data_IF_401807457956
#
_entry.id   IF_401807457956
#
_cell.length_a   1.000
_cell.length_b   1.000
_cell.length_c   1.000
_cell.angle_alpha   90.00
_cell.angle_beta   90.00
_cell.angle_gamma   90.00
#
_symmetry.space_group_name_H-M   'P 1'
#
loop_
_entity.id
_entity.type
_entity.pdbx_description
1 polymer ?
#
# COMPACT_ATOMS: atom_id res chain seq x y z
N UNK A 1 2.85 -34.16 -10.24
CA UNK A 1 1.40 -33.15 -10.28
C UNK A 1 2.35 -32.57 -10.54
N UNK A 2 2.22 -31.27 -10.74
CA UNK A 2 2.37 -29.93 -11.43
C UNK A 2 0.94 -29.17 -10.58
N UNK A 3 1.52 -29.03 -9.59
CA UNK A 3 0.50 -27.50 -8.72
C UNK A 3 0.62 -26.39 -10.06
N UNK A 4 -0.30 -25.77 -10.55
CA UNK A 4 -0.36 -24.59 -11.07
C UNK A 4 -0.46 -23.31 -10.09
N UNK A 5 0.36 -22.46 -10.05
CA UNK A 5 -0.10 -21.27 -9.10
C UNK A 5 -0.80 -20.75 -9.57
N UNK A 6 -1.78 -20.56 -8.82
CA UNK A 6 -3.08 -19.25 -10.00
C UNK A 6 -2.51 -17.81 -9.87
N UNK A 7 -2.45 -17.25 -10.24
CA UNK A 7 -1.76 -15.81 -10.61
C UNK A 7 -2.88 -14.99 -9.90
N UNK A 8 -3.09 -13.89 -8.82
CA UNK A 8 -4.15 -12.70 -8.18
C UNK A 8 -3.31 -11.87 -8.98
N UNK A 9 -3.90 -11.29 -10.40
CA UNK A 9 -3.82 -10.32 -10.96
C UNK A 9 -4.91 -9.27 -10.59
N UNK A 10 -4.15 -7.96 -9.65
CA UNK A 10 -5.34 -7.17 -9.72
C UNK A 10 -4.45 -6.34 -10.69
N UNK A 11 -5.59 -6.32 -12.06
CA UNK A 11 -5.59 -5.41 -13.15
C UNK A 11 -6.06 -3.67 -12.68
N UNK A 12 -5.43 -3.36 -12.16
CA UNK A 12 -6.57 -1.85 -12.63
C UNK A 12 -6.35 -2.14 -13.89
N UNK A 13 -7.22 -1.18 -14.71
CA UNK A 13 -7.15 -1.43 -16.25
C UNK A 13 -7.42 -0.12 -16.10
N UNK A 14 -6.50 1.24 -17.11
CA UNK A 14 -6.04 2.46 -17.34
C UNK A 14 -6.31 2.05 -18.03
N UNK A 15 -7.83 2.59 -18.89
CA UNK A 15 -8.15 3.07 -20.10
C UNK A 15 -7.66 4.36 -20.72
N UNK A 16 -6.77 5.06 -21.23
CA UNK A 16 -5.89 6.39 -21.92
C UNK A 16 -6.78 6.36 -22.61
N UNK A 17 -7.64 7.07 -22.77
CA UNK A 17 -8.32 8.01 -23.99
C UNK A 17 -7.76 9.69 -23.96
N UNK A 18 -6.69 9.48 -25.57
CA UNK A 18 -5.96 10.59 -25.68
C UNK A 18 -6.53 11.87 -26.19
N UNK A 19 -6.25 13.49 -25.60
CA UNK A 19 -6.94 14.43 -25.96
C UNK A 19 -5.42 15.21 -26.41
N UNK A 20 -5.13 15.39 -27.56
CA UNK A 20 -3.94 16.37 -27.77
C UNK A 20 -4.34 17.80 -26.88
N UNK A 21 -3.96 18.20 -26.02
CA UNK A 21 -3.55 19.93 -25.89
C UNK A 21 -2.31 20.25 -25.63
N UNK A 22 -1.58 21.19 -26.61
CA UNK A 22 -0.26 21.53 -26.66
C UNK A 22 -0.85 22.95 -25.88
N UNK A 23 0.20 22.83 -24.65
CA UNK A 23 0.42 24.14 -23.88
C UNK A 23 1.74 23.80 -23.01
N UNK A 24 2.89 23.89 -23.33
CA UNK A 24 4.00 23.90 -22.98
C UNK A 24 4.07 25.07 -21.79
N UNK A 25 3.44 24.23 -20.62
CA UNK A 25 3.81 24.86 -19.09
C UNK A 25 5.47 24.69 -18.65
N UNK A 26 6.46 24.96 -19.28
CA UNK A 26 7.72 24.28 -18.64
C UNK A 26 7.49 24.27 -16.81
N UNK A 27 6.95 23.36 -16.45
CA UNK A 27 7.56 23.08 -14.84
C UNK A 27 8.48 23.65 -14.35
N UNK A 28 9.16 24.51 -14.24
CA UNK A 28 10.83 24.51 -13.50
C UNK A 28 10.80 23.13 -12.20
N UNK A 29 12.11 22.51 -12.28
CA UNK A 29 12.49 21.65 -11.92
C UNK A 29 11.54 22.08 -10.14
N UNK A 30 10.98 20.88 -9.62
CA UNK A 30 10.63 21.05 -8.50
C UNK A 30 12.30 21.28 -7.11
N UNK A 31 11.94 22.10 -6.50
CA UNK A 31 12.79 21.88 -5.41
C UNK A 31 12.77 20.82 -4.72
N UNK A 32 14.29 20.27 -4.18
CA UNK A 32 14.30 19.06 -3.62
C UNK A 32 14.30 18.75 -2.23
N UNK A 33 13.26 20.04 -1.90
CA UNK A 33 13.33 20.28 -0.29
C UNK A 33 12.14 20.22 0.32
N UNK A 34 10.78 19.74 -0.72
CA UNK A 34 9.41 19.58 0.12
C UNK A 34 9.08 18.34 0.15
N UNK A 35 9.82 17.26 0.01
CA UNK A 35 10.16 15.69 0.04
C UNK A 35 10.23 15.15 0.89
N UNK A 36 10.46 14.83 2.10
CA UNK A 36 11.46 14.36 2.89
C UNK A 36 11.80 12.82 2.42
N UNK A 37 12.84 12.53 2.58
CA UNK A 37 13.37 11.22 1.63
C UNK A 37 13.46 10.07 2.55
N UNK A 38 11.85 9.89 2.81
CA UNK A 38 11.36 8.94 3.44
C UNK A 38 10.34 8.41 2.81
N UNK A 39 10.74 7.20 2.66
CA UNK A 39 9.62 6.31 1.58
C UNK A 39 8.62 5.11 2.85
N UNK A 40 8.29 4.28 2.42
CA UNK A 40 7.54 3.04 2.83
C UNK A 40 7.52 2.01 2.01
N UNK A 41 7.87 1.02 2.40
CA UNK A 41 7.76 -0.68 2.03
C UNK A 41 6.81 -1.46 2.57
N UNK A 42 6.00 -2.00 1.83
CA UNK A 42 4.72 -3.06 2.56
C UNK A 42 4.83 -4.09 1.88
N UNK A 43 5.19 -5.23 3.15
CA UNK A 43 5.81 -6.50 2.52
C UNK A 43 5.73 -7.67 3.83
N UNK A 44 5.15 -8.72 2.89
CA UNK A 44 5.39 -9.88 3.97
C UNK A 44 5.94 -11.24 3.74
N UNK A 45 6.12 -12.14 4.37
CA UNK A 45 6.81 -13.27 4.59
C UNK A 45 5.90 -14.27 4.21
N UNK A 46 5.07 -13.91 4.00
CA UNK A 46 3.19 -15.18 3.78
C UNK A 46 2.93 -15.07 2.24
N UNK A 47 2.82 -15.69 1.35
CA UNK A 47 2.76 -15.50 0.09
C UNK A 47 1.08 -16.57 -0.32
N UNK A 48 0.76 -17.12 1.02
CA UNK A 48 -0.44 -17.83 0.93
C UNK A 48 -1.95 -17.28 0.57
N UNK A 49 -2.57 -17.30 0.27
CA UNK A 49 -4.08 -16.68 -0.05
C UNK A 49 -4.64 -16.87 1.23
N UNK A 50 -5.31 -16.11 1.87
CA UNK A 50 -5.73 -16.26 3.53
C UNK A 50 -7.23 -16.19 3.37
N UNK A 51 -8.29 -16.98 3.36
CA UNK A 51 -9.61 -16.33 2.85
C UNK A 51 -9.97 -16.39 4.37
N UNK A 52 -9.86 -17.01 5.65
CA UNK A 52 -10.13 -17.49 6.89
C UNK A 52 -9.24 -16.21 7.80
N UNK A 53 -10.61 -15.33 8.36
CA UNK A 53 -9.84 -14.21 9.25
C UNK A 53 -9.70 -14.51 10.69
N UNK A 54 -9.73 -16.05 11.36
CA UNK A 54 -9.26 -16.80 12.02
C UNK A 54 -8.13 -17.79 11.75
N UNK A 55 -7.26 -17.71 10.62
CA UNK A 55 -6.10 -18.42 10.29
C UNK A 55 -4.71 -18.14 11.24
N UNK A 56 -4.33 -19.02 12.02
CA UNK A 56 -3.17 -18.87 12.55
C UNK A 56 -1.62 -18.17 11.98
N UNK A 57 -1.62 -18.04 10.81
CA UNK A 57 -0.72 -17.45 10.23
C UNK A 57 -1.11 -15.59 10.24
N UNK A 58 -2.12 -15.46 10.52
CA UNK A 58 -2.57 -14.04 10.74
C UNK A 58 -1.99 -13.48 12.04
N UNK A 59 -1.91 -14.47 13.02
CA UNK A 59 -1.25 -14.14 14.51
C UNK A 59 0.10 -13.88 14.64
N UNK A 60 1.18 -14.27 13.73
CA UNK A 60 2.47 -13.83 13.53
C UNK A 60 2.91 -12.64 14.05
N UNK A 61 4.18 -12.05 14.77
CA UNK A 61 4.55 -11.28 14.33
C UNK A 61 5.66 -10.57 13.59
N UNK A 62 6.00 -11.56 12.92
CA UNK A 62 6.51 -11.40 12.05
C UNK A 62 8.06 -11.02 12.34
N UNK A 63 8.39 -10.91 13.23
CA UNK A 63 10.08 -10.58 13.89
C UNK A 63 10.98 -10.89 13.16
N UNK A 64 11.12 -11.95 12.96
CA UNK A 64 12.12 -12.26 11.75
C UNK A 64 12.55 -11.72 10.45
N UNK A 65 11.36 -11.88 9.87
CA UNK A 65 11.03 -11.16 8.75
C UNK A 65 11.23 -9.19 8.94
N UNK A 66 11.31 -9.36 9.67
CA UNK A 66 10.94 -7.43 10.18
C UNK A 66 13.09 -7.55 10.30
N UNK A 67 13.42 -8.22 11.00
CA UNK A 67 14.89 -7.98 10.88
C UNK A 67 15.92 -8.15 9.72
N UNK A 68 15.06 -9.29 9.14
CA UNK A 68 16.08 -9.61 7.81
C UNK A 68 16.15 -8.22 6.73
N UNK A 69 14.48 -7.43 6.61
CA UNK A 69 14.05 -6.27 5.95
C UNK A 69 15.01 -5.37 6.32
N UNK A 70 14.86 -5.31 7.51
CA UNK A 70 15.84 -3.84 7.92
C UNK A 70 17.19 -4.07 7.88
N UNK A 71 17.83 -5.89 7.74
CA UNK A 71 19.05 -5.70 7.12
C UNK A 71 19.63 -5.97 5.48
N UNK A 72 18.33 -6.23 4.94
CA UNK A 72 18.31 -5.59 3.36
C UNK A 72 18.06 -3.83 3.44
N UNK A 73 17.82 -3.36 3.86
CA UNK A 73 17.55 -2.23 3.61
C UNK A 73 18.88 -1.42 4.21
N UNK A 74 19.63 -1.92 5.33
CA UNK A 74 20.68 -1.25 5.47
C UNK A 74 21.71 -1.58 4.43
N UNK A 75 21.82 -3.09 3.95
CA UNK A 75 23.12 -3.22 2.83
C UNK A 75 22.80 -2.64 1.23
N UNK A 76 21.87 -2.06 1.14
CA UNK A 76 21.53 -0.80 0.05
C UNK A 76 21.63 0.19 0.34
N UNK A 77 22.49 0.88 1.74
CA UNK A 77 22.70 1.76 1.95
C UNK A 77 21.62 3.21 2.68
N UNK A 78 20.22 2.77 2.32
CA UNK A 78 19.40 2.81 3.12
C UNK A 78 19.60 2.66 4.68
N UNK A 79 18.57 4.08 5.07
CA UNK A 79 18.53 3.67 6.97
C UNK A 79 16.92 2.89 7.29
N UNK A 80 16.98 2.06 7.45
CA UNK A 80 15.53 1.83 8.14
C UNK A 80 15.32 2.48 9.18
N UNK A 81 13.63 2.90 9.04
CA UNK A 81 13.12 3.68 10.49
C UNK A 81 12.14 3.16 10.93
N UNK A 82 11.43 3.38 11.67
CA UNK A 82 10.34 2.33 12.30
C UNK A 82 9.90 1.15 11.40
N UNK A 83 8.99 0.19 12.32
CA UNK A 83 7.95 -1.10 11.48
C UNK A 83 7.39 -1.32 11.93
N UNK A 84 5.49 -1.10 11.21
CA UNK A 84 4.13 -1.45 11.86
C UNK A 84 3.83 -2.36 11.56
N UNK A 85 3.45 -3.93 12.36
CA UNK A 85 2.77 -4.35 11.73
C UNK A 85 1.22 -4.23 11.44
N UNK A 86 0.87 -4.58 10.38
CA UNK A 86 -0.27 -4.54 9.92
C UNK A 86 -1.12 -6.09 9.54
N UNK A 87 -2.37 -5.47 9.92
CA UNK A 87 -3.50 -6.57 9.63
C UNK A 87 -3.94 -5.89 8.23
N UNK A 88 -4.04 -6.66 6.91
CA UNK A 88 -4.61 -6.61 5.71
C UNK A 88 -5.56 -7.01 5.23
N UNK A 89 -6.68 -6.25 4.66
CA UNK A 89 -8.29 -6.79 4.48
C UNK A 89 -8.34 -6.71 3.10
N UNK A 90 -8.60 -7.32 1.87
CA UNK A 90 -8.10 -6.93 0.49
C UNK A 90 -9.48 -7.60 -0.46
N UNK A 91 -9.94 -7.74 -1.57
CA UNK A 91 -10.85 -7.53 -2.09
C UNK A 91 -10.40 -8.72 -3.54
N UNK A 92 -10.30 -9.96 -3.61
CA UNK A 92 -10.24 -10.54 -4.55
C UNK A 92 -11.55 -10.95 -5.60
N UNK A 93 -11.02 -10.24 -6.74
CA UNK A 93 -11.88 -10.37 -8.05
C UNK A 93 -11.70 -11.59 -8.40
N UNK A 94 -10.55 -12.54 -8.16
CA UNK A 94 -10.78 -14.08 -8.90
C UNK A 94 -11.34 -15.06 -7.95
N UNK A 95 -11.29 -14.80 -6.53
CA UNK A 95 -11.91 -15.66 -5.54
C UNK A 95 -13.32 -15.36 -5.34
N UNK A 96 -13.68 -13.67 -5.91
CA UNK A 96 -14.96 -13.06 -5.29
C UNK A 96 -15.53 -12.98 -3.66
N UNK A 97 -14.49 -12.98 -3.33
CA UNK A 97 -14.76 -12.68 -1.74
C UNK A 97 -13.29 -11.91 -0.93
N UNK A 98 -13.38 -11.52 -0.01
CA UNK A 98 -12.18 -10.96 0.92
C UNK A 98 -11.08 -11.48 1.33
N UNK A 99 -9.61 -11.40 1.11
CA UNK A 99 -9.01 -12.01 1.57
C UNK A 99 -7.96 -11.52 2.90
N UNK A 100 -7.05 -11.88 3.70
CA UNK A 100 -6.48 -11.54 4.90
C UNK A 100 -5.07 -11.59 4.59
N UNK A 101 -4.32 -10.71 5.27
CA UNK A 101 -2.68 -10.99 4.99
C UNK A 101 -2.13 -9.87 6.45
N UNK A 102 -0.96 -10.78 7.07
CA UNK A 102 -0.18 -10.50 7.93
C UNK A 102 0.63 -9.59 7.43
N UNK A 103 0.97 -8.29 7.40
CA UNK A 103 2.06 -7.68 6.33
C UNK A 103 3.14 -6.73 7.67
N UNK A 104 3.84 -6.01 7.04
CA UNK A 104 4.71 -4.75 7.84
C UNK A 104 4.77 -4.01 6.51
N UNK A 105 4.65 -2.86 7.30
CA UNK A 105 5.04 -1.66 6.47
C UNK A 105 6.32 -1.22 7.76
N UNK A 106 7.23 -0.71 6.30
CA UNK A 106 8.82 -0.26 6.73
C UNK A 106 9.12 1.35 6.30
N UNK A 107 9.36 1.90 7.52
CA UNK A 107 9.61 3.62 7.24
C UNK A 107 11.25 3.22 6.25
N UNK A 108 11.60 3.95 5.35
CA UNK A 108 13.03 3.77 4.98
C UNK A 108 13.41 5.20 4.96
N UNK A 109 14.28 6.08 5.28
CA UNK A 109 14.82 6.87 5.35
C UNK A 109 16.27 7.09 4.44
N UNK A 110 16.25 8.22 3.41
CA UNK A 110 18.03 8.76 2.78
C UNK A 110 18.12 7.36 1.65
N UNK A 111 16.46 7.50 0.75
CA UNK A 111 16.88 6.53 -0.24
C UNK A 111 15.75 6.87 -1.43
N UNK A 112 16.38 6.77 -2.76
CA UNK A 112 15.92 7.77 -4.07
C UNK A 112 15.17 6.73 -4.39
N UNK A 113 14.43 7.01 -5.97
CA UNK A 113 13.52 6.19 -6.23
C UNK A 113 13.75 4.82 -6.72
N UNK A 114 14.91 4.93 -7.24
CA UNK A 114 15.58 4.15 -8.03
C UNK A 114 16.18 2.56 -6.95
N UNK A 115 16.59 3.40 -5.84
CA UNK A 115 17.19 2.53 -4.56
C UNK A 115 16.03 1.67 -4.00
N UNK A 116 15.01 2.38 -3.94
CA UNK A 116 13.52 1.88 -2.86
C UNK A 116 12.86 1.19 -3.77
N UNK A 117 12.49 1.24 -5.11
CA UNK A 117 12.29 -0.24 -5.99
C UNK A 117 13.65 -1.08 -6.04
N UNK A 118 14.78 -1.00 -6.17
CA UNK A 118 15.80 -2.16 -5.72
C UNK A 118 15.44 -2.76 -4.59
N UNK A 119 15.67 -2.29 -3.49
CA UNK A 119 14.70 -2.40 -2.07
C UNK A 119 13.98 -3.36 -2.00
N UNK A 120 12.78 -2.98 -2.77
CA UNK A 120 11.59 -3.74 -2.92
C UNK A 120 11.97 -4.58 -3.87
N UNK A 121 12.53 -5.11 -4.78
CA UNK A 121 12.72 -6.05 -5.82
C UNK A 121 13.47 -7.06 -4.90
N UNK A 122 14.41 -6.92 -4.40
CA UNK A 122 15.02 -7.83 -3.65
C UNK A 122 14.32 -8.45 -2.11
N UNK A 123 13.66 -7.69 -1.69
CA UNK A 123 12.42 -8.14 -0.59
C UNK A 123 11.88 -8.91 -1.21
N UNK A 124 10.85 -8.70 -2.30
CA UNK A 124 10.00 -9.89 -3.00
C UNK A 124 10.55 -10.90 -3.74
N UNK A 125 11.65 -11.06 -4.60
CA UNK A 125 12.88 -11.95 -4.78
C UNK A 125 12.97 -13.64 -3.72
N UNK A 126 13.56 -12.43 -2.35
CA UNK A 126 13.57 -13.06 -1.24
C UNK A 126 12.52 -14.21 -0.55
N UNK A 127 11.35 -13.60 -0.52
CA UNK A 127 10.02 -13.96 -0.16
C UNK A 127 9.44 -14.73 -0.60
N UNK A 128 9.64 -14.38 -2.18
CA UNK A 128 8.55 -14.88 -3.42
C UNK A 128 7.29 -14.03 -3.53
N UNK A 129 7.12 -12.96 -2.96
CA UNK A 129 5.96 -11.97 -3.29
C UNK A 129 5.89 -12.17 -4.76
N UNK A 130 4.35 -11.72 -4.85
CA UNK A 130 4.65 -11.45 -6.03
C UNK A 130 4.69 -10.37 -6.89
N UNK A 131 4.42 -9.37 -5.74
CA UNK A 131 5.25 -7.67 -5.79
C UNK A 131 4.90 -7.35 -4.32
N UNK A 132 5.95 -5.96 -4.23
CA UNK A 132 6.11 -5.32 -3.15
C UNK A 132 5.17 -3.73 -3.27
N UNK A 133 4.50 -3.58 -2.27
CA UNK A 133 4.48 -1.93 -2.58
C UNK A 133 5.12 -1.01 -1.88
N UNK A 134 5.67 -0.10 -2.27
CA UNK A 134 5.70 1.13 -2.29
C UNK A 134 4.98 2.75 -2.25
N UNK A 135 5.82 2.81 -1.17
CA UNK A 135 4.83 4.71 -1.29
C UNK A 135 6.20 5.60 -0.86
N UNK A 136 5.85 6.69 -2.29
CA UNK A 136 6.67 7.49 -1.81
C UNK A 136 6.60 9.28 -2.22
N UNK A 137 6.51 10.32 -0.84
CA UNK A 137 6.32 11.03 -0.97
C UNK A 137 7.40 11.89 -2.33
N UNK A 138 6.35 12.33 -2.91
CA UNK A 138 6.67 13.54 -4.09
C UNK A 138 6.45 15.09 -3.67
N UNK A 139 6.95 16.18 -4.30
CA UNK A 139 6.61 17.44 -3.82
C UNK A 139 4.92 17.79 -4.24
N UNK A 140 4.72 18.41 -2.50
CA UNK A 140 3.71 18.25 -2.06
C UNK A 140 2.30 18.95 -2.43
N UNK A 141 2.04 19.31 -3.82
CA UNK A 141 1.18 19.94 -4.78
C UNK A 141 0.61 18.40 -5.43
N UNK A 142 -0.62 18.08 -4.68
CA UNK A 142 -1.28 16.98 -4.93
C UNK A 142 -1.38 16.45 -6.42
N UNK A 143 -1.32 17.40 -7.88
CA UNK A 143 -1.31 17.21 -8.96
C UNK A 143 -0.06 16.67 -9.61
N UNK A 144 1.25 16.66 -8.37
CA UNK A 144 2.34 16.17 -9.14
C UNK A 144 2.82 14.27 -8.47
N UNK A 145 1.53 14.08 -7.82
CA UNK A 145 1.25 12.50 -7.58
C UNK A 145 0.55 11.69 -7.89
N UNK A 146 0.56 10.47 -7.70
CA UNK A 146 -0.36 9.47 -8.53
C UNK A 146 -1.33 9.39 -7.69
N UNK A 147 -0.81 9.02 -6.42
CA UNK A 147 -1.53 8.02 -5.17
C UNK A 147 -1.75 8.88 -3.74
N UNK A 148 -2.90 8.91 -2.81
CA UNK A 148 -2.72 9.29 -2.03
C UNK A 148 -2.90 7.93 -0.66
N UNK A 149 -2.16 8.15 0.65
CA UNK A 149 -2.71 7.89 1.63
C UNK A 149 -3.35 8.46 2.53
N UNK A 150 -4.22 7.22 3.04
CA UNK A 150 -4.83 7.77 4.53
C UNK A 150 -4.98 7.30 5.99
N UNK A 151 -4.42 7.96 6.87
CA UNK A 151 -4.29 6.87 7.67
C UNK A 151 -5.55 7.50 8.88
N UNK A 152 -6.00 6.89 9.41
CA UNK A 152 -7.40 7.23 10.54
C UNK A 152 -7.43 6.27 11.44
N UNK A 153 -7.59 6.85 12.39
CA UNK A 153 -7.43 6.12 13.70
C UNK A 153 -9.29 5.27 14.23
N UNK A 154 -9.51 4.61 14.85
CA UNK A 154 -10.62 4.11 15.05
C UNK A 154 -11.08 3.03 14.54
N UNK A 155 -9.98 1.86 13.50
CA UNK A 155 -10.69 1.02 12.50
C UNK A 155 -10.50 0.08 12.81
N UNK A 156 -11.45 -1.02 13.01
CA UNK A 156 -10.53 -2.42 12.89
C UNK A 156 -10.73 -3.38 12.11
N UNK A 157 -10.12 -3.98 11.81
CA UNK A 157 -9.69 -4.76 10.26
C UNK A 157 -11.61 -5.91 10.24
N UNK A 158 -12.14 -6.18 11.46
CA UNK A 158 -13.73 -6.58 10.90
C UNK A 158 -14.39 -5.25 10.54
N UNK A 159 -14.34 -4.07 10.57
CA UNK A 159 -15.04 -3.35 10.16
C UNK A 159 -14.80 -2.86 8.71
N UNK A 160 -13.35 -2.74 8.52
CA UNK A 160 -12.82 -2.39 6.90
C UNK A 160 -13.44 -3.78 6.37
N UNK A 161 -13.58 -5.03 6.61
CA UNK A 161 -14.30 -6.45 5.69
C UNK A 161 -15.47 -5.98 5.41
N UNK A 162 -16.17 -5.96 6.18
CA UNK A 162 -17.30 -5.10 6.37
C UNK A 162 -18.01 -4.28 5.77
N UNK A 163 -17.20 -3.17 5.27
CA UNK A 163 -17.31 -1.99 4.25
C UNK A 163 -17.26 -2.53 3.19
N UNK A 164 -16.07 -3.08 2.73
CA UNK A 164 -15.87 -3.55 1.46
C UNK A 164 -16.84 -4.19 0.81
N UNK A 165 -16.86 -5.21 1.72
CA UNK A 165 -18.51 -5.72 1.34
C UNK A 165 -19.89 -5.20 1.31
N UNK A 166 -19.74 -4.36 2.02
CA UNK A 166 -21.62 -3.12 1.78
C UNK A 166 -21.14 -2.31 0.33
N UNK A 167 -20.30 -2.17 -0.01
CA UNK A 167 -19.58 -1.04 -1.06
C UNK A 167 -18.60 -2.04 -2.54
N UNK A 168 -19.74 -2.36 -3.07
CA UNK A 168 -18.79 -3.04 -4.50
C UNK A 168 -18.16 -1.47 -4.98
N UNK A 169 -17.86 -0.14 -5.13
CA UNK A 169 -17.55 0.29 -5.73
C UNK A 169 -15.95 0.81 -5.03
N UNK A 170 -16.18 0.67 -3.55
CA UNK A 170 -15.00 0.52 -2.98
C UNK A 170 -14.05 -0.71 -2.95
N UNK A 171 -14.48 -1.80 -3.06
CA UNK A 171 -13.90 -3.16 -3.18
C UNK A 171 -12.92 -2.98 -4.63
N UNK A 172 -13.91 -2.84 -5.58
CA UNK A 172 -13.48 -2.70 -6.88
C UNK A 172 -12.24 -1.61 -7.12
N UNK A 173 -12.22 -0.74 -6.78
CA UNK A 173 -11.61 0.59 -7.31
C UNK A 173 -10.27 0.13 -6.20
N UNK A 174 -10.60 0.83 -4.87
CA UNK A 174 -9.60 0.79 -3.30
C UNK A 174 -8.91 -0.37 -3.33
N UNK A 175 -9.49 -1.65 -3.69
CA UNK A 175 -9.45 -3.06 -3.42
C UNK A 175 -9.06 -3.95 -2.06
N UNK A 176 -8.92 -2.75 -1.29
CA UNK A 176 -8.92 -3.04 0.34
C UNK A 176 -7.81 -2.18 1.05
N UNK A 177 -7.00 -2.36 2.65
CA UNK A 177 -6.43 -1.46 3.14
C UNK A 177 -5.66 -2.83 4.07
N UNK A 178 -5.26 -1.74 5.06
CA UNK A 178 -4.54 -2.80 6.23
C UNK A 178 -4.91 -1.34 7.83
N UNK A 179 -4.80 -2.47 8.38
CA UNK A 179 -5.33 -1.61 10.15
C UNK A 179 -4.04 -2.38 10.70
N UNK A 180 -3.70 -1.21 11.49
CA UNK A 180 -2.61 -1.69 12.52
C UNK A 180 -3.06 -2.01 13.45
N UNK A 181 -2.34 -2.75 14.87
CA UNK A 181 -2.39 -3.70 16.01
C UNK A 181 -3.17 -2.89 17.25
N UNK A 182 -3.10 -1.32 16.95
CA UNK A 182 -3.78 -0.18 17.75
C UNK A 182 -5.08 0.52 17.10
N UNK A 183 -5.30 -0.46 15.86
CA UNK A 183 -6.47 0.53 15.21
C UNK A 183 -6.53 1.55 14.26
N UNK A 184 -5.23 1.72 14.01
CA UNK A 184 -5.19 2.80 12.60
C UNK A 184 -5.50 2.13 11.35
N UNK A 185 -6.51 2.30 10.47
CA UNK A 185 -6.57 2.64 9.31
C UNK A 185 -5.30 2.71 8.31
N UNK A 186 -5.08 2.10 7.63
CA UNK A 186 -3.94 2.47 6.27
C UNK A 186 -4.19 2.56 4.86
N UNK A 187 -4.86 3.26 4.44
CA UNK A 187 -5.46 2.84 2.86
C UNK A 187 -4.41 3.62 2.19
N UNK A 188 -4.12 3.19 1.17
CA UNK A 188 -3.56 4.13 -0.21
C UNK A 188 -4.13 3.67 -1.34
N UNK A 189 -4.55 4.82 -1.77
CA UNK A 189 -5.69 4.63 -3.21
C UNK A 189 -4.81 5.78 -4.04
N UNK A 190 -5.53 5.18 -5.24
CA UNK A 190 -5.14 5.94 -6.95
C UNK A 190 -5.86 7.65 -6.65
N UNK A 191 -4.67 8.87 -6.76
CA UNK A 191 -5.21 10.08 -6.33
C UNK A 191 -6.63 10.38 -6.91
N UNK A 192 -7.02 9.95 -7.89
CA UNK A 192 -8.41 10.06 -8.93
C UNK A 192 -9.42 9.07 -8.27
N UNK A 193 -9.07 8.44 -6.90
CA UNK A 193 -9.91 7.65 -6.28
C UNK A 193 -10.14 8.52 -4.83
N UNK A 194 -9.37 9.28 -4.95
CA UNK A 194 -9.76 9.85 -3.04
C UNK A 194 -10.78 10.55 -3.31
N UNK A 195 -12.09 10.93 -3.84
CA UNK A 195 -13.50 11.07 -3.24
C UNK A 195 -14.20 9.77 -2.55
N UNK A 196 -13.65 8.50 -3.47
CA UNK A 196 -13.99 7.06 -2.97
C UNK A 196 -13.50 6.82 -1.89
N UNK A 197 -11.98 6.79 -1.38
CA UNK A 197 -10.94 6.49 -0.51
C UNK A 197 -11.88 7.43 0.70
N UNK A 198 -12.64 8.90 0.64
CA UNK A 198 -13.39 9.77 1.62
C UNK A 198 -14.54 9.26 2.25
N UNK A 199 -15.11 8.47 1.58
CA UNK A 199 -16.07 7.87 1.07
C UNK A 199 -16.38 6.73 2.44
N UNK A 200 -15.44 5.70 1.56
CA UNK A 200 -15.20 4.43 2.34
C UNK A 200 -14.81 4.98 3.90
N UNK A 201 -13.68 6.09 4.34
CA UNK A 201 -13.66 5.84 5.40
C UNK A 201 -14.98 6.73 6.39
N UNK A 202 -14.85 7.89 5.81
CA UNK A 202 -16.72 7.91 6.18
C UNK A 202 -17.65 6.97 6.69
N UNK A 203 -17.73 5.83 6.03
CA UNK A 203 -18.53 4.28 6.08
C UNK A 203 -17.71 3.75 7.33
N UNK A 204 -16.74 3.41 7.48
CA UNK A 204 -16.13 3.30 8.69
C UNK A 204 -15.98 4.05 9.88
N UNK A 205 -17.01 5.37 9.87
CA UNK A 205 -17.45 6.10 11.00
C UNK A 205 -15.83 6.77 11.07
N UNK A 206 -14.90 6.96 10.45
CA UNK A 206 -13.94 8.07 10.94
C UNK A 206 -14.06 9.35 10.62
N UNK A 207 -13.94 10.52 11.42
CA UNK A 207 -14.47 11.86 11.24
C UNK A 207 -12.97 12.20 10.45
N UNK A 208 -13.48 12.76 9.01
CA UNK A 208 -12.55 13.34 8.30
C UNK A 208 -11.60 13.82 8.64
N UNK A 209 -11.39 15.13 9.77
CA UNK A 209 -10.84 15.86 10.76
C UNK A 209 -9.76 15.45 11.01
N UNK A 210 -9.56 13.65 12.09
CA UNK A 210 -9.27 13.68 12.68
C UNK A 210 -7.95 12.59 11.81
N UNK A 211 -8.51 12.64 10.17
CA UNK A 211 -7.42 11.27 9.49
C UNK A 211 -6.12 12.19 8.93
N UNK A 212 -4.98 11.49 8.97
CA UNK A 212 -4.04 12.66 7.89
C UNK A 212 -4.13 11.99 6.75
N UNK A 213 -3.62 12.86 5.77
CA UNK A 213 -3.78 12.68 4.31
C UNK A 213 -2.39 13.00 3.86
N UNK A 214 -1.78 11.81 3.61
CA UNK A 214 -0.40 12.64 2.58
C UNK A 214 -0.38 11.86 1.04
N UNK A 215 0.21 12.69 0.02
CA UNK A 215 0.41 12.40 -1.20
C UNK A 215 1.43 12.03 -1.51
N UNK A 216 1.66 10.83 -2.49
CA UNK A 216 3.04 10.32 -3.08
C UNK A 216 2.74 9.85 -4.21
N UNK A 217 3.88 8.99 -4.70
CA UNK A 217 3.78 7.90 -5.56
C UNK A 217 3.46 6.51 -4.93
N UNK A 218 2.83 5.92 -5.43
CA UNK A 218 2.68 4.76 -5.22
C UNK A 218 3.68 3.34 -6.49
N UNK A 219 4.20 2.46 -6.29
CA UNK A 219 4.92 1.47 -7.27
C UNK A 219 4.25 0.24 -6.45
N UNK A 220 3.65 -0.78 -7.21
CA UNK A 220 3.77 -2.49 -7.27
C UNK A 220 5.05 -3.11 -8.02
N UNK A 221 6.29 -2.95 -7.33
CA UNK A 221 7.21 -3.57 -7.72
C UNK A 221 7.18 -5.25 -7.97
N UNK A 222 7.16 -5.64 -8.92
CA UNK A 222 6.81 -7.26 -9.57
C UNK A 222 7.86 -7.77 -10.21
#
# INVERSE_FOLDING_TARGET
>A
MRQRYVRVLVAVGVLALGSAGTGTAQAGPASPRDCPATAEIFATDNTAIITDPADPRLRTRLHRFEQEVRGIIRSHGAKPGPSTLLDGVFWSGELKQTTYERSREFDVDRVGPEGLRHIADVIRKQYHQESVLTFRCLPRSSPDTDAVEIQAPGVSATRLHDALLADPEARERLGGGSVTLDGRLILIAPLADLPLARKLTADLGVDWNTAEVRYGDQEFVG
#
